data_IF_493801098354
#
_entry.id   IF_493801098354
#
_cell.length_a   1.000
_cell.length_b   1.000
_cell.length_c   1.000
_cell.angle_alpha   90.00
_cell.angle_beta   90.00
_cell.angle_gamma   90.00
#
_symmetry.space_group_name_H-M   'P 1'
#
loop_
_entity.id
_entity.type
_entity.pdbx_description
1 polymer ?
#
# COMPACT_ATOMS: atom_id res chain seq x y z
N UNK A 1 -21.02 -43.41 -6.78
CA UNK A 1 -20.60 -41.91 -7.73
C UNK A 1 -18.67 -42.53 -7.97
N UNK A 2 -18.70 -42.79 -9.26
CA UNK A 2 -17.77 -43.50 -9.29
C UNK A 2 -16.23 -42.54 -9.76
N UNK A 3 -15.93 -41.76 -8.97
CA UNK A 3 -14.37 -41.02 -9.01
C UNK A 3 -12.95 -41.54 -9.85
N UNK A 4 -12.42 -41.72 -10.95
CA UNK A 4 -11.56 -41.49 -10.84
C UNK A 4 -10.43 -40.46 -11.26
N UNK A 5 -9.34 -40.73 -10.74
CA UNK A 5 -8.23 -39.50 -11.19
C UNK A 5 -7.62 -39.61 -12.23
N UNK A 6 -7.58 -38.53 -13.05
CA UNK A 6 -6.89 -38.61 -14.34
C UNK A 6 -6.30 -37.90 -14.32
N UNK A 7 -4.84 -37.70 -15.15
CA UNK A 7 -3.89 -37.39 -15.48
C UNK A 7 -3.86 -36.33 -17.03
N UNK A 8 -3.79 -35.30 -17.97
CA UNK A 8 -3.91 -35.40 -19.27
C UNK A 8 -2.21 -35.32 -19.71
N UNK A 9 -2.21 -35.66 -20.94
CA UNK A 9 -0.71 -35.67 -21.13
C UNK A 9 -0.13 -34.22 -21.65
N UNK A 10 -0.93 -33.13 -21.70
CA UNK A 10 -0.73 -31.77 -22.20
C UNK A 10 0.20 -31.01 -20.53
N UNK A 11 0.84 -30.48 -20.48
CA UNK A 11 1.72 -30.10 -19.65
C UNK A 11 1.23 -28.97 -18.92
N UNK A 12 0.22 -29.29 -18.76
CA UNK A 12 -0.80 -28.32 -17.53
C UNK A 12 -1.55 -29.07 -16.77
N UNK A 13 -1.59 -29.12 -15.39
CA UNK A 13 -2.73 -29.67 -14.59
C UNK A 13 -3.47 -29.05 -14.93
N UNK A 14 -4.99 -29.48 -15.54
CA UNK A 14 -5.95 -28.05 -15.64
C UNK A 14 -6.49 -28.72 -14.36
N UNK A 15 -6.25 -27.86 -13.25
CA UNK A 15 -7.40 -27.26 -12.47
C UNK A 15 -8.64 -26.48 -12.62
N UNK A 16 -9.52 -26.92 -13.35
CA UNK A 16 -10.67 -26.78 -14.47
C UNK A 16 -11.51 -27.25 -13.52
N UNK A 17 -12.34 -26.48 -12.38
CA UNK A 17 -12.99 -26.37 -11.38
C UNK A 17 -14.42 -26.69 -12.31
N UNK A 18 -14.89 -28.08 -12.95
CA UNK A 18 -15.99 -28.45 -13.54
C UNK A 18 -16.34 -29.40 -14.02
N UNK A 19 -17.41 -29.55 -15.17
CA UNK A 19 -17.63 -30.70 -15.91
C UNK A 19 -16.87 -30.96 -17.22
N UNK A 20 -15.79 -31.54 -17.26
CA UNK A 20 -14.86 -31.81 -18.68
C UNK A 20 -15.51 -32.43 -19.67
N UNK A 21 -16.33 -33.70 -18.82
CA UNK A 21 -16.96 -34.54 -20.34
C UNK A 21 -18.30 -34.54 -19.83
N UNK A 22 -19.34 -34.62 -21.04
CA UNK A 22 -20.24 -34.96 -20.76
C UNK A 22 -20.66 -36.35 -20.70
N UNK A 23 -22.05 -36.41 -19.75
CA UNK A 23 -21.96 -37.74 -19.33
C UNK A 23 -22.92 -38.65 -20.77
N UNK A 24 -22.21 -39.54 -21.49
CA UNK A 24 -22.46 -39.59 -22.89
C UNK A 24 -21.59 -41.47 -22.93
N UNK A 25 -22.10 -41.89 -23.88
CA UNK A 25 -20.76 -42.97 -24.66
C UNK A 25 -20.04 -42.91 -25.16
N UNK A 26 -18.67 -42.77 -24.95
CA UNK A 26 -17.70 -42.79 -25.40
C UNK A 26 -17.21 -43.30 -26.67
N UNK A 27 -16.62 -42.81 -27.58
CA UNK A 27 -16.10 -43.85 -28.60
C UNK A 27 -14.37 -43.92 -28.73
N UNK A 28 -14.20 -45.62 -28.40
CA UNK A 28 -12.67 -45.57 -28.71
C UNK A 28 -11.63 -44.79 -29.42
N UNK A 29 -10.68 -44.78 -29.02
CA UNK A 29 -10.02 -43.39 -30.82
C UNK A 29 -9.74 -44.43 -31.95
N UNK A 30 -9.67 -45.74 -31.93
CA UNK A 30 -9.17 -46.86 -32.56
C UNK A 30 -9.39 -46.66 -33.98
N UNK A 31 -9.04 -46.78 -35.16
CA UNK A 31 -9.36 -46.58 -36.29
C UNK A 31 -10.19 -47.65 -36.84
N UNK A 32 -10.87 -48.92 -36.47
CA UNK A 32 -11.66 -49.58 -36.45
C UNK A 32 -13.07 -49.03 -37.12
N UNK A 33 -13.21 -49.54 -38.15
CA UNK A 33 -14.72 -48.51 -38.59
C UNK A 33 -16.00 -48.72 -38.09
N UNK A 34 -15.86 -49.64 -36.64
CA UNK A 34 -16.97 -50.20 -36.44
C UNK A 34 -16.87 -49.22 -34.94
N UNK A 35 -17.57 -47.85 -34.55
CA UNK A 35 -17.03 -47.26 -33.25
C UNK A 35 -17.38 -47.75 -32.15
N UNK A 36 -16.84 -48.53 -31.84
CA UNK A 36 -16.87 -49.28 -30.14
C UNK A 36 -16.31 -47.96 -29.19
N UNK A 37 -17.16 -48.11 -27.90
CA UNK A 37 -17.54 -47.45 -27.02
C UNK A 37 -16.80 -48.20 -25.92
N UNK A 38 -16.00 -47.54 -24.74
CA UNK A 38 -15.20 -47.90 -23.65
C UNK A 38 -16.04 -49.00 -22.99
N UNK A 39 -15.28 -49.51 -22.40
CA UNK A 39 -15.89 -50.72 -21.60
C UNK A 39 -15.48 -50.75 -19.63
N UNK A 40 -15.97 -50.97 -19.27
CA UNK A 40 -15.64 -51.36 -18.02
C UNK A 40 -14.11 -52.14 -17.63
N UNK A 41 -13.84 -53.25 -18.83
CA UNK A 41 -12.59 -53.73 -18.98
C UNK A 41 -11.54 -52.87 -19.55
N UNK A 42 -11.78 -51.94 -20.27
CA UNK A 42 -10.81 -51.00 -20.89
C UNK A 42 -10.13 -50.17 -19.98
N UNK A 43 -10.85 -50.23 -18.84
CA UNK A 43 -10.31 -49.02 -17.41
C UNK A 43 -9.24 -49.63 -16.78
N UNK A 44 -8.16 -49.93 -16.05
CA UNK A 44 -6.81 -50.15 -15.36
C UNK A 44 -6.40 -48.94 -14.82
N UNK A 45 -5.64 -48.92 -13.72
CA UNK A 45 -4.73 -48.02 -13.02
C UNK A 45 -3.43 -48.47 -13.93
N UNK A 46 -2.97 -46.96 -14.57
CA UNK A 46 -1.13 -46.95 -15.33
C UNK A 46 -2.28 -47.00 -16.85
N UNK A 47 -3.00 -46.85 -17.15
CA UNK A 47 -3.16 -47.25 -18.30
C UNK A 47 -4.13 -45.63 -19.26
N UNK A 48 -3.73 -45.50 -20.02
CA UNK A 48 -4.23 -44.31 -21.32
C UNK A 48 -5.40 -44.30 -22.04
N UNK A 49 -6.76 -43.65 -21.56
CA UNK A 49 -7.54 -43.11 -22.32
C UNK A 49 -7.50 -42.00 -23.25
N UNK A 50 -8.25 -42.23 -24.55
CA UNK A 50 -7.83 -41.05 -25.38
C UNK A 50 -9.34 -41.06 -25.49
N UNK A 51 -9.86 -39.72 -24.91
CA UNK A 51 -11.29 -38.81 -25.28
C UNK A 51 -11.42 -37.48 -26.06
N UNK A 52 -12.03 -37.14 -26.86
CA UNK A 52 -11.66 -36.23 -28.17
C UNK A 52 -10.33 -35.73 -28.23
N UNK A 53 -9.51 -36.99 -28.46
CA UNK A 53 -8.04 -36.69 -28.55
C UNK A 53 -6.90 -36.24 -27.80
N UNK A 54 -8.16 -35.82 -26.31
CA UNK A 54 -6.71 -35.95 -25.45
C UNK A 54 -6.63 -37.06 -24.53
N UNK A 55 -5.30 -37.52 -24.55
CA UNK A 55 -5.01 -38.45 -23.61
C UNK A 55 -4.85 -38.24 -22.04
N UNK A 56 -5.99 -39.51 -21.82
CA UNK A 56 -6.16 -39.15 -20.03
C UNK A 56 -5.74 -40.64 -19.33
N UNK A 57 -4.35 -40.97 -18.95
CA UNK A 57 -3.43 -41.18 -17.63
C UNK A 57 -4.76 -41.46 -16.31
N UNK A 58 -4.39 -42.83 -16.13
CA UNK A 58 -5.52 -43.01 -15.26
C UNK A 58 -4.57 -43.64 -14.26
N UNK A 59 -4.58 -42.72 -13.00
CA UNK A 59 -3.21 -42.50 -11.46
C UNK A 59 -4.08 -43.63 -10.74
N UNK A 60 -5.08 -42.95 -10.02
CA UNK A 60 -5.68 -43.65 -8.56
C UNK A 60 -7.29 -44.13 -8.79
N UNK A 61 -7.27 -44.92 -8.07
CA UNK A 61 -9.29 -44.84 -7.72
C UNK A 61 -9.52 -45.26 -6.47
N UNK A 62 -11.47 -44.85 -6.56
CA UNK A 62 -11.71 -44.71 -5.20
C UNK A 62 -11.87 -46.29 -4.77
N UNK A 63 -12.35 -46.40 -3.68
CA UNK A 63 -12.05 -47.82 -3.01
C UNK A 63 -13.12 -48.81 -3.24
N UNK A 64 -14.26 -48.80 -3.56
CA UNK A 64 -15.40 -48.91 -4.13
C UNK A 64 -14.90 -49.55 -5.68
N UNK A 65 -14.67 -48.29 -6.55
CA UNK A 65 -13.90 -49.19 -7.91
C UNK A 65 -13.13 -49.94 -7.59
N UNK A 66 -12.32 -49.88 -7.02
CA UNK A 66 -11.38 -51.37 -6.84
C UNK A 66 -11.63 -52.23 -6.26
N UNK A 67 -12.78 -52.18 -5.52
CA UNK A 67 -13.51 -53.58 -4.64
C UNK A 67 -14.00 -54.11 -5.89
N UNK A 68 -14.89 -53.30 -6.75
CA UNK A 68 -15.82 -54.27 -7.69
C UNK A 68 -14.70 -54.32 -8.91
N UNK A 69 -13.74 -53.97 -9.36
CA UNK A 69 -13.24 -54.42 -10.39
C UNK A 69 -12.53 -55.77 -10.20
N UNK A 70 -11.87 -55.78 -8.65
CA UNK A 70 -11.59 -57.34 -8.12
C UNK A 70 -12.91 -58.15 -8.71
N UNK A 71 -13.78 -58.04 -7.93
CA UNK A 71 -15.03 -58.98 -7.73
C UNK A 71 -15.58 -59.33 -9.52
N UNK A 72 -14.63 -58.78 -10.22
CA UNK A 72 -15.25 -59.12 -11.65
C UNK A 72 -13.86 -59.61 -12.13
N UNK A 73 -13.53 -60.29 -11.19
CA UNK A 73 -11.82 -60.90 -11.50
C UNK A 73 -10.67 -59.79 -12.69
N UNK A 74 -10.71 -58.38 -12.38
CA UNK A 74 -9.51 -57.93 -12.90
C UNK A 74 -8.33 -57.59 -11.89
N UNK A 75 -7.35 -57.45 -12.03
CA UNK A 75 -6.01 -57.64 -11.53
C UNK A 75 -5.79 -55.80 -11.98
N UNK A 76 -5.85 -55.22 -10.88
CA UNK A 76 -5.54 -53.76 -11.00
C UNK A 76 -4.18 -53.62 -10.96
N UNK A 77 -3.83 -52.65 -11.18
CA UNK A 77 -2.26 -52.84 -11.50
C UNK A 77 -1.63 -50.95 -10.27
N UNK A 78 -0.57 -51.14 -10.06
CA UNK A 78 -0.23 -50.54 -8.78
C UNK A 78 -0.61 -49.06 -9.62
N UNK A 79 -0.98 -48.04 -8.15
CA UNK A 79 -1.34 -47.02 -8.04
C UNK A 79 0.04 -45.39 -8.29
N UNK A 80 0.02 -44.65 -9.57
CA UNK A 80 1.23 -43.69 -9.73
C UNK A 80 0.54 -42.31 -9.27
N UNK A 81 2.30 -41.95 -8.79
CA UNK A 81 1.59 -40.55 -8.23
C UNK A 81 1.44 -39.70 -9.32
N UNK A 82 0.94 -38.87 -9.12
CA UNK A 82 0.67 -37.74 -10.01
C UNK A 82 1.32 -37.05 -9.41
N UNK A 83 2.38 -36.32 -10.97
CA UNK A 83 3.48 -35.40 -11.46
C UNK A 83 3.09 -34.21 -10.88
N UNK A 84 4.14 -33.83 -10.00
CA UNK A 84 4.05 -31.98 -9.47
C UNK A 84 4.20 -31.09 -10.46
N UNK A 85 2.90 -30.39 -10.35
CA UNK A 85 3.28 -28.90 -11.66
C UNK A 85 4.86 -28.61 -11.31
N UNK A 86 5.06 -27.91 -11.77
CA UNK A 86 6.66 -26.54 -11.60
C UNK A 86 5.46 -25.46 -11.29
N UNK A 87 4.36 -25.28 -11.70
CA UNK A 87 3.99 -23.99 -10.93
C UNK A 87 3.53 -23.97 -9.77
N UNK A 88 2.73 -24.96 -9.25
CA UNK A 88 2.90 -25.46 -8.10
C UNK A 88 3.49 -25.18 -6.92
N UNK A 89 4.74 -25.82 -7.43
CA UNK A 89 6.18 -26.11 -6.92
C UNK A 89 6.60 -24.68 -6.75
N UNK A 90 6.45 -23.92 -7.78
CA UNK A 90 6.91 -22.25 -7.78
C UNK A 90 6.18 -21.34 -7.04
N UNK A 91 4.77 -21.71 -6.59
CA UNK A 91 3.97 -20.96 -6.32
C UNK A 91 4.10 -20.93 -4.64
N UNK A 92 4.40 -22.71 -4.32
CA UNK A 92 4.22 -22.99 -2.96
C UNK A 92 5.87 -22.58 -2.47
N UNK A 93 6.94 -22.50 -3.41
CA UNK A 93 8.29 -21.83 -3.09
C UNK A 93 7.88 -20.09 -2.87
N UNK A 94 8.00 -19.38 -3.45
CA UNK A 94 6.75 -18.12 -3.26
C UNK A 94 6.66 -18.12 -2.27
N UNK A 95 5.08 -19.01 -1.54
CA UNK A 95 4.81 -18.54 -0.58
C UNK A 95 5.47 -19.01 1.01
N UNK A 96 6.09 -19.88 0.98
CA UNK A 96 7.11 -19.99 1.68
C UNK A 96 8.18 -19.32 2.04
N UNK A 97 8.56 -18.77 1.05
CA UNK A 97 9.77 -17.14 1.02
C UNK A 97 8.84 -15.85 1.94
N UNK A 98 7.59 -15.49 1.48
CA UNK A 98 6.53 -14.76 1.73
C UNK A 98 6.31 -15.25 3.16
N UNK A 99 6.53 -16.44 3.85
CA UNK A 99 6.12 -16.57 5.15
C UNK A 99 7.26 -16.04 6.55
N UNK A 100 8.52 -15.93 5.90
CA UNK A 100 9.35 -15.81 6.88
C UNK A 100 9.97 -14.16 7.16
N UNK A 101 8.67 -13.42 6.20
CA UNK A 101 8.75 -11.72 6.31
C UNK A 101 7.67 -11.50 7.09
N UNK A 102 7.71 -11.29 8.01
CA UNK A 102 6.70 -10.58 9.36
C UNK A 102 5.40 -11.47 8.76
N UNK A 103 4.59 -12.20 9.20
CA UNK A 103 3.17 -11.45 9.56
C UNK A 103 2.63 -10.67 10.00
N UNK A 104 2.52 -9.02 9.52
CA UNK A 104 2.62 -8.00 9.66
C UNK A 104 1.13 -7.96 10.28
N UNK A 105 0.93 -8.50 11.61
CA UNK A 105 0.33 -8.08 12.43
C UNK A 105 0.21 -6.40 12.39
N UNK A 106 -0.55 -5.97 11.50
CA UNK A 106 -1.03 -4.68 11.09
C UNK A 106 -1.65 -4.47 12.08
N UNK A 107 -0.95 -3.99 13.62
CA UNK A 107 -1.36 -3.28 14.91
C UNK A 107 -2.34 -2.47 14.70
N UNK A 108 -3.86 -2.57 14.15
CA UNK A 108 -4.62 -1.55 13.75
C UNK A 108 -4.88 -0.66 14.56
N UNK A 109 -5.21 -1.11 16.07
CA UNK A 109 -4.91 -0.70 17.27
C UNK A 109 -3.99 0.43 17.84
N UNK A 110 -2.62 0.17 17.12
CA UNK A 110 -1.73 1.33 17.04
C UNK A 110 -1.92 2.73 16.54
N UNK A 111 -2.41 2.89 15.07
CA UNK A 111 -2.74 3.24 14.09
C UNK A 111 -4.07 4.22 14.27
N UNK A 112 -5.22 3.23 14.58
CA UNK A 112 -6.59 3.56 15.38
C UNK A 112 -6.48 4.21 16.77
N UNK A 113 -5.56 3.84 17.78
CA UNK A 113 -5.09 4.93 19.04
C UNK A 113 -4.59 5.97 19.00
N UNK A 114 -3.51 6.05 18.02
CA UNK A 114 -3.18 7.28 17.36
C UNK A 114 -3.95 8.15 17.19
N UNK A 115 -4.84 7.95 15.72
CA UNK A 115 -5.80 8.81 15.45
C UNK A 115 -6.90 9.37 16.40
N UNK A 116 -7.17 8.27 17.74
CA UNK A 116 -8.59 8.60 18.08
C UNK A 116 -8.03 9.52 19.38
N UNK A 117 -6.33 9.33 19.48
CA UNK A 117 -5.94 10.27 20.81
C UNK A 117 -5.21 11.59 20.02
N UNK A 118 -5.48 11.82 18.93
CA UNK A 118 -4.83 12.88 18.34
C UNK A 118 -5.78 13.50 17.21
N UNK A 119 -7.40 12.76 17.18
CA UNK A 119 -8.72 13.30 16.09
C UNK A 119 -8.50 15.05 16.87
N UNK A 120 -8.32 15.79 15.96
CA UNK A 120 -9.25 17.55 15.84
C UNK A 120 -8.17 17.86 16.66
N UNK A 121 -6.75 17.19 17.14
CA UNK A 121 -5.63 18.11 17.94
C UNK A 121 -4.94 18.88 16.72
N UNK A 122 -5.39 19.79 16.43
CA UNK A 122 -4.02 20.79 15.65
C UNK A 122 -3.57 21.68 16.45
N UNK A 123 -2.03 22.06 16.02
CA UNK A 123 -1.18 23.58 16.59
C UNK A 123 -1.32 24.42 15.04
N UNK A 124 -2.39 25.31 15.76
CA UNK A 124 -1.78 26.54 14.88
C UNK A 124 -1.11 27.65 15.32
N UNK A 125 -0.70 28.73 14.43
CA UNK A 125 0.11 29.39 14.42
C UNK A 125 0.11 30.36 13.53
N UNK A 126 0.86 31.62 13.53
CA UNK A 126 0.22 33.15 13.16
C UNK A 126 1.96 33.31 12.77
N UNK A 127 1.89 33.37 11.48
CA UNK A 127 3.13 33.20 10.76
C UNK A 127 3.22 34.95 9.98
N UNK A 128 4.24 35.62 9.51
CA UNK A 128 4.36 36.82 8.98
C UNK A 128 5.20 36.32 7.43
N UNK A 129 5.05 36.23 6.40
CA UNK A 129 5.97 36.34 5.16
C UNK A 129 7.23 37.43 5.27
N UNK A 130 8.45 36.61 5.57
CA UNK A 130 9.44 37.56 5.14
C UNK A 130 9.06 37.37 3.46
N UNK A 131 9.56 39.02 2.73
CA UNK A 131 9.81 38.88 1.65
C UNK A 131 11.08 38.88 1.25
N UNK A 132 11.93 38.32 -0.09
CA UNK A 132 13.02 38.03 -0.02
C UNK A 132 13.33 39.44 -0.51
N UNK A 133 14.68 40.16 0.10
CA UNK A 133 15.06 40.90 -0.19
C UNK A 133 15.05 42.01 -1.52
N UNK A 134 14.56 43.20 -1.48
CA UNK A 134 14.04 43.54 -2.85
C UNK A 134 15.45 44.15 -2.94
N UNK A 135 16.04 44.40 -4.27
CA UNK A 135 17.31 44.85 -4.46
C UNK A 135 16.68 46.62 -4.78
N UNK A 136 15.67 46.66 -4.53
CA UNK A 136 15.64 48.28 -4.91
C UNK A 136 15.40 48.81 -3.26
N UNK A 137 16.11 49.77 -2.66
CA UNK A 137 16.63 50.61 -1.82
C UNK A 137 15.21 51.81 -1.30
N UNK A 138 14.45 51.98 -2.13
CA UNK A 138 13.52 53.34 -2.48
C UNK A 138 12.19 52.85 -1.43
N UNK A 139 11.91 51.94 -1.03
CA UNK A 139 10.31 51.71 -0.41
C UNK A 139 9.96 50.80 0.53
N UNK A 140 10.50 50.81 2.01
CA UNK A 140 10.18 50.28 3.12
C UNK A 140 8.71 49.74 2.48
N UNK A 141 8.61 48.32 2.79
CA UNK A 141 7.32 48.12 2.57
C UNK A 141 5.63 48.55 3.47
N UNK A 142 4.92 48.71 2.49
CA UNK A 142 4.29 49.28 3.48
C UNK A 142 3.48 48.58 4.79
N UNK A 143 2.87 48.74 5.62
CA UNK A 143 2.42 48.19 6.91
C UNK A 143 1.25 46.86 6.15
N UNK A 144 0.35 47.49 5.06
CA UNK A 144 -0.56 47.02 3.92
C UNK A 144 -0.16 45.90 3.28
N UNK A 145 0.98 46.02 2.87
CA UNK A 145 1.96 44.91 2.12
C UNK A 145 2.14 43.65 3.10
N UNK A 146 2.00 43.64 4.02
CA UNK A 146 2.46 42.57 4.90
C UNK A 146 1.09 41.74 5.00
N UNK A 147 1.80 40.42 4.49
CA UNK A 147 0.61 39.17 4.68
C UNK A 147 0.65 38.49 5.66
N UNK A 148 0.16 37.81 6.49
CA UNK A 148 -0.68 36.82 7.44
C UNK A 148 -0.76 35.37 6.82
N UNK A 149 -0.12 34.32 7.67
CA UNK A 149 -0.39 33.34 7.49
C UNK A 149 -1.03 32.62 8.68
N UNK A 150 -1.75 31.66 8.60
CA UNK A 150 -2.05 30.79 9.65
C UNK A 150 -1.69 29.64 9.50
N UNK A 151 -0.52 28.89 9.74
CA UNK A 151 -0.07 27.53 9.90
C UNK A 151 -0.60 26.71 10.61
N UNK A 152 -1.67 25.72 10.35
CA UNK A 152 -2.24 24.33 10.96
C UNK A 152 -1.40 23.33 10.91
N UNK A 153 -0.56 22.24 11.51
CA UNK A 153 -0.18 21.40 12.25
C UNK A 153 -1.02 20.43 12.93
N UNK A 154 -1.14 19.29 11.93
CA UNK A 154 -2.01 17.85 12.46
C UNK A 154 -1.45 16.68 12.82
N UNK A 155 -1.17 16.47 14.49
CA UNK A 155 -0.66 15.15 14.75
C UNK A 155 -0.95 13.88 14.49
N UNK A 156 -2.11 13.71 13.79
CA UNK A 156 -2.61 12.81 13.63
C UNK A 156 -1.83 11.80 12.37
N UNK A 157 -1.41 12.73 11.65
CA UNK A 157 -0.40 12.56 10.44
C UNK A 157 0.68 13.26 10.20
N UNK A 158 1.17 13.99 11.06
CA UNK A 158 2.21 14.82 10.94
C UNK A 158 2.19 15.95 9.95
N UNK A 159 1.20 16.19 9.04
CA UNK A 159 0.83 17.11 8.27
C UNK A 159 0.56 18.76 8.67
N UNK A 160 0.77 19.29 7.75
CA UNK A 160 0.96 20.56 7.93
C UNK A 160 0.34 21.55 6.51
N UNK A 161 -0.95 22.30 6.77
CA UNK A 161 -1.26 23.37 5.61
C UNK A 161 -1.12 24.60 6.08
N UNK A 162 -1.02 25.57 5.04
CA UNK A 162 -0.82 26.39 5.26
C UNK A 162 -1.92 27.80 4.36
N UNK A 163 -2.64 28.83 5.26
CA UNK A 163 -3.79 29.49 4.81
C UNK A 163 -3.08 31.07 4.89
N UNK A 164 -3.69 31.85 4.16
CA UNK A 164 -3.61 33.14 3.98
C UNK A 164 -4.47 33.69 4.86
N UNK A 165 -4.17 34.41 5.18
CA UNK A 165 -5.40 34.93 6.74
C UNK A 165 -5.77 36.68 5.39
N UNK A 166 -6.90 36.43 5.08
CA UNK A 166 -7.60 37.69 4.57
C UNK A 166 -8.18 38.99 5.18
N UNK A 167 -7.90 40.05 4.80
CA UNK A 167 -8.15 41.31 5.45
C UNK A 167 -9.56 41.73 4.36
N UNK A 168 -10.42 42.38 4.61
CA UNK A 168 -11.34 43.61 4.16
C UNK A 168 -10.74 44.49 3.40
N UNK A 169 -10.67 44.67 2.24
CA UNK A 169 -10.80 45.58 1.37
C UNK A 169 -9.32 45.38 0.57
N UNK A 170 -8.91 44.12 0.44
CA UNK A 170 -7.07 43.47 0.41
C UNK A 170 -6.86 43.53 -0.81
N UNK A 171 -8.35 43.79 -1.93
CA UNK A 171 -8.31 43.55 -3.54
C UNK A 171 -7.84 42.23 -3.67
N UNK A 172 -7.49 41.37 -2.79
CA UNK A 172 -6.75 40.06 -3.58
C UNK A 172 -8.12 39.19 -3.36
N UNK A 173 -7.74 37.70 -4.06
CA UNK A 173 -8.61 36.80 -4.68
C UNK A 173 -8.83 35.57 -3.61
N UNK A 174 -9.73 35.56 -2.82
CA UNK A 174 -10.07 34.86 -1.94
C UNK A 174 -9.72 33.36 -2.07
N UNK A 175 -8.67 33.06 -2.47
CA UNK A 175 -7.88 31.59 -2.71
C UNK A 175 -7.16 31.64 -1.39
N UNK A 176 -7.66 30.88 -0.17
CA UNK A 176 -6.34 31.40 0.83
C UNK A 176 -5.19 30.41 1.20
N UNK A 177 -5.01 29.44 0.08
CA UNK A 177 -4.68 28.29 0.58
C UNK A 177 -2.98 28.82 -0.20
N UNK A 178 -2.11 28.84 0.65
CA UNK A 178 -0.70 28.78 -0.28
C UNK A 178 0.17 27.24 -0.21
N UNK A 179 -0.68 26.62 1.29
CA UNK A 179 0.02 25.17 0.90
C UNK A 179 -1.31 24.34 1.57
N UNK A 180 -1.81 23.09 0.29
CA UNK A 180 -2.61 22.38 1.00
C UNK A 180 -2.22 20.98 1.81
N UNK A 181 -3.05 20.48 2.45
CA UNK A 181 -2.75 20.19 3.68
C UNK A 181 -1.93 18.65 3.28
N UNK A 182 -0.12 18.37 3.40
CA UNK A 182 0.63 17.61 3.33
C UNK A 182 1.96 17.38 4.43
N UNK A 183 2.52 16.72 4.30
CA UNK A 183 3.70 16.22 4.97
C UNK A 183 4.83 17.13 4.62
N UNK A 184 5.37 18.27 5.78
CA UNK A 184 6.10 18.85 4.74
C UNK A 184 7.32 18.65 4.80
N UNK A 185 8.57 18.75 4.09
CA UNK A 185 9.74 18.28 4.22
C UNK A 185 10.27 19.29 4.87
N UNK A 186 11.94 19.10 5.25
CA UNK A 186 13.07 20.53 5.57
C UNK A 186 13.41 20.84 4.29
N UNK A 187 13.99 19.78 3.86
CA UNK A 187 14.51 20.23 2.60
C UNK A 187 14.40 19.99 1.42
N UNK A 188 13.29 20.38 0.65
CA UNK A 188 12.68 20.29 -0.54
C UNK A 188 13.79 19.94 -1.60
N UNK A 189 15.09 20.87 -1.82
CA UNK A 189 15.89 20.18 -2.66
C UNK A 189 16.67 19.24 -2.62
N UNK A 190 16.67 18.13 -1.50
CA UNK A 190 17.34 17.43 -0.77
C UNK A 190 16.37 16.17 -1.69
N UNK A 191 15.19 15.96 -1.18
CA UNK A 191 14.24 15.16 -1.73
C UNK A 191 13.97 14.92 -3.58
N UNK A 192 14.26 15.98 -3.92
CA UNK A 192 14.35 16.67 -5.32
C UNK A 192 15.32 15.49 -6.16
N UNK A 193 16.63 15.54 -5.56
CA UNK A 193 17.98 14.69 -5.74
C UNK A 193 18.03 13.60 -5.90
N UNK A 194 17.48 12.65 -4.12
CA UNK A 194 16.87 11.76 -4.28
C UNK A 194 15.81 10.71 -4.56
N UNK A 195 14.93 11.71 -5.66
CA UNK A 195 13.92 10.99 -6.38
C UNK A 195 14.72 10.78 -7.85
N UNK A 196 15.44 11.60 -8.45
CA UNK A 196 15.88 11.22 -9.60
C UNK A 196 17.54 10.64 -9.85
N UNK A 197 18.17 10.19 -8.42
CA UNK A 197 19.37 9.40 -8.24
C UNK A 197 19.26 8.04 -7.81
N UNK A 198 19.54 7.07 -8.73
CA UNK A 198 19.74 5.84 -8.73
C UNK A 198 18.53 5.00 -8.00
N UNK A 199 18.30 3.84 -8.45
CA UNK A 199 17.35 3.09 -8.16
C UNK A 199 18.09 1.89 -7.31
N UNK A 200 19.71 2.13 -7.18
CA UNK A 200 20.37 0.76 -6.59
C UNK A 200 20.16 0.09 -4.73
N UNK A 201 19.68 1.32 -4.21
CA UNK A 201 19.54 1.24 -2.56
C UNK A 201 18.49 1.12 -1.92
N UNK A 202 17.25 0.85 -2.80
CA UNK A 202 15.83 0.80 -2.06
C UNK A 202 15.60 0.18 -1.00
N UNK A 203 16.07 -1.10 -1.09
CA UNK A 203 15.34 -2.00 0.10
C UNK A 203 15.54 -2.23 1.94
N UNK A 204 16.55 -1.04 2.14
CA UNK A 204 17.35 -1.49 3.49
C UNK A 204 16.74 -0.15 4.27
N UNK A 205 16.13 1.42 3.85
CA UNK A 205 16.23 2.24 4.49
C UNK A 205 14.58 2.70 4.95
N UNK A 206 13.78 1.87 4.41
CA UNK A 206 12.58 2.14 4.55
C UNK A 206 11.67 2.48 6.64
N UNK A 207 12.39 2.41 7.58
CA UNK A 207 11.81 2.61 8.98
C UNK A 207 12.54 3.64 9.79
N UNK A 208 13.58 4.45 9.42
CA UNK A 208 14.60 4.99 10.19
C UNK A 208 14.29 6.28 10.13
N UNK A 209 14.58 6.72 8.76
CA UNK A 209 15.12 8.06 8.35
C UNK A 209 14.06 8.58 7.99
N UNK A 210 12.74 8.40 7.91
CA UNK A 210 11.48 9.29 7.46
C UNK A 210 11.10 10.38 8.85
N UNK A 211 11.94 10.52 10.20
CA UNK A 211 11.59 11.74 10.93
C UNK A 211 11.78 12.67 10.83
N UNK A 212 13.81 12.31 10.50
CA UNK A 212 14.76 13.41 9.77
C UNK A 212 14.22 14.63 9.06
N UNK A 213 13.73 13.98 7.60
CA UNK A 213 13.50 14.92 6.82
C UNK A 213 12.28 15.50 6.57
N UNK A 214 11.33 15.70 7.52
CA UNK A 214 10.01 16.29 7.82
C UNK A 214 9.99 17.50 8.66
N UNK A 215 9.64 18.21 9.06
CA UNK A 215 9.32 18.87 9.70
C UNK A 215 8.27 18.32 10.64
N UNK A 216 8.68 18.48 11.73
CA UNK A 216 8.02 17.77 13.49
C UNK A 216 7.70 19.16 14.13
N UNK A 217 6.84 18.85 15.22
CA UNK A 217 6.03 19.37 16.16
C UNK A 217 7.33 20.05 16.76
N UNK A 218 8.43 19.68 17.22
CA UNK A 218 9.58 20.15 18.01
C UNK A 218 9.98 21.74 16.99
N UNK A 219 10.42 20.89 15.53
CA UNK A 219 10.81 22.57 14.96
C UNK A 219 9.82 23.83 14.98
N UNK A 220 8.64 23.66 15.53
CA UNK A 220 7.85 24.94 15.50
C UNK A 220 7.81 25.83 16.22
N UNK A 221 8.60 26.76 16.62
CA UNK A 221 8.59 27.37 17.65
C UNK A 221 8.71 29.10 17.32
N UNK A 222 7.96 29.34 18.08
CA UNK A 222 7.76 31.22 18.02
C UNK A 222 8.80 32.25 18.14
N UNK A 223 9.19 32.66 16.94
CA UNK A 223 10.22 33.45 16.87
C UNK A 223 11.40 32.80 16.38
N UNK A 224 11.02 31.93 15.70
CA UNK A 224 11.76 30.81 14.34
C UNK A 224 11.29 30.98 13.07
N UNK A 225 12.27 30.76 12.00
CA UNK A 225 11.76 31.42 10.73
C UNK A 225 11.65 29.87 9.66
N UNK A 226 10.27 29.57 9.45
CA UNK A 226 10.14 28.16 8.88
C UNK A 226 10.18 28.80 7.31
N UNK A 227 10.83 27.65 6.55
CA UNK A 227 10.95 27.39 4.83
C UNK A 227 10.24 26.41 4.56
N UNK A 228 8.86 27.31 3.81
CA UNK A 228 7.84 26.14 2.94
C UNK A 228 8.21 26.66 1.55
N UNK A 229 8.57 25.63 0.88
CA UNK A 229 8.57 25.67 -0.64
C UNK A 229 9.35 26.85 -0.96
N UNK A 230 10.37 27.32 -0.33
CA UNK A 230 11.25 28.14 -0.86
C UNK A 230 10.63 30.04 -0.60
N UNK A 231 9.62 30.27 0.29
CA UNK A 231 9.00 31.19 1.30
C UNK A 231 9.37 31.32 2.55
N UNK A 232 9.95 31.94 3.12
CA UNK A 232 10.13 31.72 4.70
C UNK A 232 9.30 32.57 4.98
N UNK A 233 8.97 31.88 5.96
CA UNK A 233 7.49 32.46 6.74
C UNK A 233 8.43 32.58 8.37
N UNK A 234 7.57 34.03 9.16
CA UNK A 234 8.35 33.93 10.76
C UNK A 234 6.93 33.59 11.28
N UNK A 235 7.47 32.56 12.29
CA UNK A 235 6.47 32.58 13.40
C UNK A 235 6.35 33.86 14.08
N UNK A 236 5.03 34.16 14.44
CA UNK A 236 4.97 35.33 15.45
C UNK A 236 4.49 35.23 17.04
N UNK A 237 2.80 34.53 16.49
CA UNK A 237 1.98 33.78 17.64
C UNK A 237 1.73 32.67 17.59
N UNK A 238 1.25 31.44 18.39
CA UNK A 238 0.53 30.43 18.69
C UNK A 238 -0.42 30.55 19.28
N UNK A 239 -1.20 29.69 19.27
CA UNK A 239 -2.83 29.63 19.99
C UNK A 239 -2.68 29.40 21.32
N UNK A 240 -3.49 29.26 22.02
CA UNK A 240 -3.16 29.26 23.75
C UNK A 240 -3.22 27.72 24.13
N UNK A 241 -3.99 26.69 23.30
CA UNK A 241 -4.29 25.50 23.39
C UNK A 241 -3.01 24.62 22.66
N UNK A 242 -2.29 25.26 21.81
CA UNK A 242 -1.09 24.62 21.42
C UNK A 242 0.09 25.09 22.34
N UNK A 243 -0.05 26.38 22.84
CA UNK A 243 1.10 26.68 24.32
C UNK A 243 0.99 25.83 25.31
N UNK A 244 0.14 25.25 25.66
CA UNK A 244 -0.71 24.38 26.60
C UNK A 244 -0.28 22.94 26.61
N UNK A 245 -0.14 22.58 25.19
CA UNK A 245 0.15 21.37 24.82
C UNK A 245 1.59 21.31 24.57
N UNK A 246 2.28 22.11 24.20
CA UNK A 246 3.99 22.29 24.16
C UNK A 246 4.58 21.96 25.88
N UNK A 247 4.15 22.60 26.20
CA UNK A 247 4.20 22.86 27.83
C UNK A 247 3.90 21.04 28.47
N UNK A 248 2.79 20.79 28.34
CA UNK A 248 2.81 20.09 29.18
C UNK A 248 3.13 18.10 28.27
N UNK A 249 3.41 18.44 27.22
CA UNK A 249 3.98 17.06 26.15
C UNK A 249 5.71 17.56 25.75
N UNK A 250 6.02 18.30 25.60
CA UNK A 250 7.41 18.44 25.46
C UNK A 250 8.20 19.30 25.97
N UNK A 251 7.76 19.92 27.29
CA UNK A 251 8.58 20.94 28.51
C UNK A 251 9.01 22.08 27.59
N UNK A 252 8.05 22.66 26.37
CA UNK A 252 8.79 23.36 25.66
C UNK A 252 8.21 24.98 25.79
N UNK A 253 8.65 25.75 26.90
CA UNK A 253 7.42 26.91 26.91
C UNK A 253 7.31 28.12 25.31
N UNK A 254 6.95 28.13 24.96
CA UNK A 254 6.82 28.92 23.56
C UNK A 254 6.69 30.35 23.96
N UNK A 255 7.69 31.08 23.02
CA UNK A 255 7.55 32.42 23.68
C UNK A 255 6.08 32.97 23.78
N UNK A 256 5.62 34.86 24.39
CA UNK A 256 4.80 35.24 23.85
C UNK A 256 4.76 36.22 22.53
N UNK A 257 3.60 36.14 22.67
CA UNK A 257 3.37 37.08 21.34
C UNK A 257 4.03 37.80 20.87
N UNK A 258 4.57 38.19 19.40
CA UNK A 258 5.90 39.00 18.90
C UNK A 258 5.25 39.97 18.58
N UNK A 259 5.16 41.57 19.57
CA UNK A 259 3.92 42.82 18.55
C UNK A 259 5.08 42.56 17.68
N UNK A 260 4.53 42.82 16.38
CA UNK A 260 5.20 43.70 15.68
C UNK A 260 4.11 44.98 15.41
N UNK A 261 5.05 46.23 15.08
CA UNK A 261 4.66 48.05 15.97
C UNK A 261 3.38 48.26 15.84
N UNK A 262 2.02 46.79 14.97
CA UNK A 262 1.22 47.23 14.51
C UNK A 262 -0.06 47.00 15.15
N UNK A 263 -0.50 46.98 16.34
CA UNK A 263 -1.57 46.51 17.10
C UNK A 263 -1.96 47.75 17.97
N UNK A 264 -1.24 48.78 18.13
CA UNK A 264 -1.97 49.78 18.66
C UNK A 264 -2.04 50.86 17.66
N UNK A 265 -3.18 50.98 16.80
CA UNK A 265 -3.66 52.02 16.46
C UNK A 265 -4.85 51.27 16.02
#
# INVERSE_FOLDING_TARGET
RYVLTVKTDTSFILCVTGKLVNRTKHRKSVPNLYGEYYTWKDLNLGMDVVIYGVKYRLCSCDQYTREYLTSLGVDLNHEEPIPQDPYEAQRLANAQHVTSTTKRVVNYDRKLRHYLQYDGIKFSFRALLIPPERKSSSSKPSPSDVITYDINYYLVDNTMEVLERHRPNNGRVPYPKLLARMRMPKDYRALLKSSIGSQDEADSRLDQQDSSDYYGPKDLIVGSTLNVLNQSLYIVDCNEGTRQYYKDNYDIIQQDRITTRDERE
#
